data_IF_713740745990
#
_entry.id   IF_713740745990
#
_cell.length_a   1.000
_cell.length_b   1.000
_cell.length_c   1.000
_cell.angle_alpha   90.00
_cell.angle_beta   90.00
_cell.angle_gamma   90.00
#
_symmetry.space_group_name_H-M   'P 1'
#
loop_
_entity.id
_entity.type
_entity.pdbx_description
1 polymer ?
#
# COMPACT_ATOMS: atom_id res chain seq x y z
N UNK A 1 -10.87 4.18 -0.31
CA UNK A 1 -10.21 2.68 -1.14
C UNK A 1 -9.45 2.07 -0.52
N UNK A 2 -8.94 1.26 -0.54
CA UNK A 2 -7.85 0.10 0.40
C UNK A 2 -7.55 -0.22 -1.01
N UNK A 3 -5.87 -0.65 -0.67
CA UNK A 3 -5.03 -1.56 -2.26
C UNK A 3 -4.16 -2.07 -1.22
N UNK A 4 -4.59 -3.48 -1.75
CA UNK A 4 -3.65 -4.82 -0.86
C UNK A 4 -2.53 -5.14 -1.78
N UNK A 5 -1.42 -4.38 -1.67
CA UNK A 5 -0.02 -4.40 -2.34
C UNK A 5 0.98 -4.48 -0.76
N UNK A 6 1.87 -3.21 -1.21
CA UNK A 6 2.97 -3.18 0.17
C UNK A 6 3.25 -2.34 1.11
N UNK A 7 1.90 -1.91 2.05
CA UNK A 7 2.09 -0.90 3.03
C UNK A 7 2.70 -1.42 4.01
N UNK A 8 3.72 0.29 4.56
CA UNK A 8 4.65 -0.19 5.28
C UNK A 8 6.09 -0.49 4.82
N UNK A 9 6.31 -0.74 3.59
CA UNK A 9 7.53 -1.53 3.11
C UNK A 9 7.85 -0.59 2.08
N UNK A 10 7.44 0.82 2.12
CA UNK A 10 8.26 2.16 1.32
C UNK A 10 10.09 2.22 1.38
N UNK A 11 10.29 1.39 0.28
CA UNK A 11 11.57 1.94 0.12
C UNK A 11 12.51 3.41 -1.00
N UNK A 12 13.62 2.81 -1.56
CA UNK A 12 14.09 3.78 -2.31
C UNK A 12 13.12 3.55 -3.89
N UNK A 13 12.81 4.83 -4.39
CA UNK A 13 12.00 5.03 -5.43
C UNK A 13 13.58 5.17 -6.92
N UNK A 14 13.06 4.74 -8.04
CA UNK A 14 13.96 4.96 -9.20
C UNK A 14 13.01 5.29 -10.22
N UNK A 15 13.26 6.69 -10.34
CA UNK A 15 12.07 7.79 -10.96
C UNK A 15 12.51 7.62 -12.20
N UNK A 16 13.30 7.19 -13.04
CA UNK A 16 13.93 6.76 -14.25
C UNK A 16 13.60 5.55 -14.77
N UNK A 17 13.14 4.49 -14.03
CA UNK A 17 12.40 3.25 -14.14
C UNK A 17 11.09 3.49 -13.38
N UNK A 18 9.92 4.07 -13.15
CA UNK A 18 8.42 3.69 -12.39
C UNK A 18 8.09 2.42 -12.96
N UNK A 19 8.54 1.82 -13.86
CA UNK A 19 7.81 0.42 -14.77
C UNK A 19 8.52 -0.79 -14.08
N UNK A 20 9.43 -0.37 -13.03
CA UNK A 20 10.57 -1.52 -12.47
C UNK A 20 11.12 -3.02 -13.24
N UNK A 21 11.29 -2.72 -15.15
CA UNK A 21 11.86 -2.98 -15.92
C UNK A 21 13.62 -3.49 -15.52
N UNK A 22 14.23 -2.87 -14.92
CA UNK A 22 15.31 -3.05 -14.47
C UNK A 22 15.92 -2.51 -13.01
N UNK A 23 15.03 -2.43 -12.36
CA UNK A 23 14.93 -2.33 -10.58
C UNK A 23 15.61 -3.67 -9.96
N UNK A 24 16.47 -3.59 -9.09
CA UNK A 24 16.93 -4.58 -8.63
C UNK A 24 16.14 -5.64 -7.97
N UNK A 25 16.09 -6.63 -8.35
CA UNK A 25 14.74 -7.83 -7.20
C UNK A 25 14.68 -7.80 -5.71
N UNK A 26 15.85 -7.21 -5.24
CA UNK A 26 15.69 -7.21 -3.76
C UNK A 26 15.19 -5.44 -3.67
N UNK A 27 15.33 -4.45 -4.19
CA UNK A 27 14.71 -3.45 -3.88
C UNK A 27 13.02 -3.32 -4.86
N UNK A 28 12.88 -4.30 -5.55
CA UNK A 28 11.35 -3.98 -5.97
C UNK A 28 10.01 -3.84 -5.95
N UNK A 29 10.33 -4.45 -4.39
CA UNK A 29 9.31 -4.40 -3.19
C UNK A 29 9.08 -2.35 -2.58
N UNK A 30 10.06 -2.21 -2.10
CA UNK A 30 10.32 -1.23 -1.68
C UNK A 30 9.82 0.16 -2.77
N UNK A 31 10.88 0.11 -4.31
CA UNK A 31 9.73 0.50 -5.42
C UNK A 31 8.52 1.08 -5.84
N UNK A 32 7.98 -0.24 -5.62
CA UNK A 32 6.58 -0.01 -6.14
C UNK A 32 5.71 0.05 -5.24
N UNK A 33 6.04 -0.36 -3.43
CA UNK A 33 5.38 0.66 -2.42
C UNK A 33 5.23 2.08 -2.72
N UNK A 34 6.71 2.74 -2.88
CA UNK A 34 6.41 3.96 -3.08
C UNK A 34 6.15 4.61 -4.08
N UNK A 35 6.51 3.82 -5.27
CA UNK A 35 5.42 4.44 -6.03
C UNK A 35 3.73 4.80 -6.09
N UNK A 36 3.46 3.62 -5.60
CA UNK A 36 1.61 3.74 -5.13
C UNK A 36 1.32 4.26 -4.05
N UNK A 37 2.12 4.99 -2.91
CA UNK A 37 1.72 5.51 -1.78
C UNK A 37 1.96 7.21 -2.38
N UNK A 38 2.90 7.41 -3.76
CA UNK A 38 2.96 9.04 -4.17
C UNK A 38 1.74 9.03 -5.18
N UNK A 39 1.78 7.97 -5.77
CA UNK A 39 0.02 7.32 -6.52
C UNK A 39 -1.10 7.84 -5.75
N UNK A 40 -1.26 7.26 -4.65
CA UNK A 40 -2.36 7.82 -3.89
C UNK A 40 -2.06 9.20 -3.13
N UNK A 41 -1.43 9.63 -2.66
CA UNK A 41 -1.15 11.58 -2.22
C UNK A 41 -1.89 12.11 -3.80
N UNK A 42 -1.43 11.79 -4.55
CA UNK A 42 -1.77 12.66 -6.14
C UNK A 42 -3.10 12.41 -6.15
N UNK A 43 -3.93 10.90 -5.73
CA UNK A 43 -5.28 10.79 -6.27
C UNK A 43 -5.85 11.56 -4.87
N UNK A 44 -5.40 11.42 -3.37
CA UNK A 44 -5.97 12.25 -2.57
C UNK A 44 -6.23 13.86 -2.55
N UNK A 45 -4.99 14.24 -3.65
CA UNK A 45 -4.97 15.42 -4.06
C UNK A 45 -6.24 16.16 -4.98
N UNK A 46 -6.99 14.80 -5.66
CA UNK A 46 -7.72 15.01 -6.47
C UNK A 46 -8.97 15.06 -6.16
N UNK A 47 -9.13 14.07 -4.95
CA UNK A 47 -10.24 13.33 -4.42
C UNK A 47 -10.56 13.70 -3.08
N UNK A 48 -10.26 14.77 -2.39
CA UNK A 48 -10.07 14.77 -0.73
C UNK A 48 -11.11 14.62 -0.29
N UNK A 49 -12.43 13.87 -0.48
CA UNK A 49 -13.11 13.43 0.05
C UNK A 49 -13.30 11.08 0.50
N UNK A 50 -12.08 11.14 -0.42
CA UNK A 50 -12.04 9.58 -0.48
C UNK A 50 -10.22 9.27 0.42
N UNK A 51 -10.37 8.34 1.09
CA UNK A 51 -9.52 7.90 2.08
C UNK A 51 -8.69 7.22 1.31
N UNK A 52 -7.16 6.92 1.46
CA UNK A 52 -6.23 6.00 0.11
C UNK A 52 -5.02 5.32 1.29
N UNK A 53 -5.82 3.88 1.33
CA UNK A 53 -4.96 2.89 1.91
C UNK A 53 -4.34 2.10 0.90
N UNK A 54 -2.97 1.91 1.25
CA UNK A 54 -2.33 0.69 1.19
C UNK A 54 -2.25 -0.13 2.00
N UNK A 55 -1.62 -1.62 1.87
CA UNK A 55 -1.91 -2.68 2.97
C UNK A 55 -1.20 -3.43 2.55
N UNK A 56 -0.24 -4.38 3.56
CA UNK A 56 0.81 -5.25 3.35
C UNK A 56 -0.41 -6.56 3.90
N UNK A 57 -0.88 -7.42 3.29
CA UNK A 57 -1.49 -7.92 3.90
C UNK A 57 -1.14 -9.36 5.07
N UNK A 58 -0.04 -9.19 4.93
CA UNK A 58 1.00 -10.25 5.73
C UNK A 58 1.38 -11.80 4.38
N UNK A 59 2.14 -12.40 5.41
CA UNK A 59 2.31 -13.78 4.70
C UNK A 59 0.64 -14.83 4.60
N UNK A 60 -0.15 -14.53 4.14
CA UNK A 60 -1.50 -14.95 3.61
C UNK A 60 -1.31 -16.69 3.04
N UNK A 61 -1.39 -17.64 3.33
CA UNK A 61 -1.77 -18.83 2.76
C UNK A 61 -3.08 -18.96 1.86
N UNK A 62 -2.38 -18.62 0.15
CA UNK A 62 -3.38 -18.81 -0.47
C UNK A 62 -3.17 -19.53 -1.69
N UNK A 63 -3.88 -19.98 -2.66
CA UNK A 63 -3.70 -20.66 -3.85
C UNK A 63 -2.80 -19.92 -5.14
N UNK A 64 -2.39 -18.97 -4.60
CA UNK A 64 -1.40 -17.72 -5.50
C UNK A 64 -0.02 -18.60 -5.67
N UNK A 65 0.72 -19.36 -4.26
CA UNK A 65 1.71 -20.21 -4.03
C UNK A 65 2.12 -21.26 -5.16
N UNK A 66 0.44 -21.76 -5.38
CA UNK A 66 0.19 -23.23 -6.28
C UNK A 66 0.56 -22.99 -7.87
N UNK A 67 0.02 -21.45 -7.91
CA UNK A 67 0.67 -21.02 -9.63
C UNK A 67 1.36 -20.79 -9.48
N UNK A 68 2.67 -20.88 -9.29
CA UNK A 68 4.26 -20.20 -9.57
C UNK A 68 4.61 -21.33 -9.98
N UNK A 69 5.50 -21.09 -11.32
CA UNK A 69 6.10 -21.82 -12.36
C UNK A 69 7.52 -22.01 -11.52
N UNK A 70 7.89 -23.58 -12.23
CA UNK A 70 9.09 -23.95 -12.17
C UNK A 70 9.60 -24.44 -10.66
N UNK A 71 10.87 -24.58 -10.94
CA UNK A 71 11.65 -24.78 -10.02
C UNK A 71 11.50 -23.88 -8.28
N UNK A 72 11.75 -22.30 -8.56
CA UNK A 72 11.26 -21.48 -7.73
C UNK A 72 9.78 -21.77 -7.19
N UNK A 73 8.85 -22.08 -7.91
CA UNK A 73 7.74 -22.81 -7.09
C UNK A 73 7.50 -23.79 -6.63
N UNK A 74 8.10 -25.08 -7.07
CA UNK A 74 8.03 -25.87 -6.07
C UNK A 74 8.71 -25.61 -4.59
N UNK A 75 9.73 -24.92 -5.04
CA UNK A 75 10.44 -24.62 -3.35
C UNK A 75 9.91 -23.67 -2.69
N UNK A 76 8.97 -23.14 -3.23
CA UNK A 76 7.80 -21.99 -2.66
C UNK A 76 6.93 -23.18 -1.66
N UNK A 77 6.61 -23.96 -2.56
CA UNK A 77 5.20 -25.07 -2.28
C UNK A 77 5.92 -25.85 -1.00
N UNK A 78 7.27 -26.13 -1.36
CA UNK A 78 7.85 -27.20 -0.31
C UNK A 78 8.10 -26.25 1.33
N UNK A 79 8.29 -24.56 0.93
CA UNK A 79 8.45 -24.11 2.28
C UNK A 79 7.04 -23.60 2.66
N UNK A 80 5.97 -23.85 2.02
CA UNK A 80 4.50 -23.72 2.77
C UNK A 80 4.05 -24.64 3.28
N UNK A 81 4.33 -25.61 3.01
CA UNK A 81 4.24 -27.26 3.09
C UNK A 81 4.47 -27.20 4.71
N UNK A 82 5.81 -27.16 4.83
CA UNK A 82 6.55 -27.43 6.01
C UNK A 82 6.68 -26.19 7.15
N UNK A 83 6.56 -24.90 6.85
CA UNK A 83 6.59 -23.64 7.73
C UNK A 83 5.23 -23.82 8.50
N UNK A 84 5.67 -23.79 10.35
CA UNK A 84 4.49 -23.49 10.98
C UNK A 84 3.47 -22.78 10.56
N UNK A 85 2.41 -22.87 11.22
CA UNK A 85 0.84 -22.20 10.85
C UNK A 85 1.07 -20.77 11.42
N UNK A 86 1.73 -20.25 12.38
CA UNK A 86 2.14 -19.28 13.36
C UNK A 86 2.81 -18.21 12.53
N UNK A 87 3.62 -18.60 11.20
CA UNK A 87 4.36 -17.79 10.18
C UNK A 87 3.30 -16.94 9.21
N UNK A 88 1.51 -17.85 9.26
CA UNK A 88 0.75 -17.14 7.94
C UNK A 88 -0.24 -16.38 8.93
N UNK A 89 -0.59 -15.46 8.37
CA UNK A 89 -1.92 -14.57 9.03
C UNK A 89 -3.42 -15.35 8.26
N UNK A 90 -4.11 -16.08 9.18
CA UNK A 90 -5.39 -16.37 8.84
C UNK A 90 -6.09 -15.86 7.50
N UNK A 91 -7.08 -16.44 6.86
CA UNK A 91 -7.59 -15.95 5.42
C UNK A 91 -8.66 -15.19 5.85
N UNK A 92 -9.35 -16.07 6.85
CA UNK A 92 -10.47 -15.25 7.76
C UNK A 92 -10.04 -13.88 8.49
N UNK A 93 -8.80 -13.65 8.98
CA UNK A 93 -8.42 -12.82 10.16
C UNK A 93 -8.08 -11.77 9.26
N UNK A 94 -7.23 -11.94 7.83
CA UNK A 94 -6.81 -11.56 6.50
C UNK A 94 -8.17 -10.42 6.16
N UNK A 95 -9.16 -10.90 5.83
CA UNK A 95 -10.51 -10.40 5.16
C UNK A 95 -11.23 -9.46 6.49
N UNK A 96 -10.75 -9.66 7.84
CA UNK A 96 -11.22 -8.93 8.99
C UNK A 96 -11.04 -7.94 8.87
N UNK A 97 -9.14 -7.73 9.18
CA UNK A 97 -8.91 -6.60 9.30
C UNK A 97 -8.49 -5.73 7.53
N UNK A 98 -8.70 -6.58 6.62
CA UNK A 98 -9.19 -5.36 5.73
C UNK A 98 -10.65 -5.42 5.34
N UNK A 99 -11.74 -5.42 6.09
CA UNK A 99 -12.74 -4.93 6.11
C UNK A 99 -12.79 -3.58 7.36
N UNK A 100 -11.82 -3.72 8.21
CA UNK A 100 -11.61 -3.05 9.13
C UNK A 100 -11.17 -1.50 8.66
N UNK A 101 -9.76 -1.86 7.97
CA UNK A 101 -10.01 -0.80 6.99
C UNK A 101 -10.40 -0.08 6.32
N UNK A 102 -11.62 -1.01 5.74
CA UNK A 102 -12.08 -0.16 4.44
C UNK A 102 -13.31 0.51 5.20
N UNK A 103 -13.68 0.24 6.19
CA UNK A 103 -14.71 0.71 7.04
C UNK A 103 -14.49 2.06 7.93
N UNK A 104 -13.21 1.55 8.78
CA UNK A 104 -13.49 2.06 10.10
C UNK A 104 -12.96 3.59 10.21
N UNK A 105 -13.75 4.84 10.67
CA UNK A 105 -13.61 5.56 10.98
C UNK A 105 -12.66 6.74 11.69
N UNK A 106 -11.14 5.24 11.68
CA UNK A 106 -9.86 5.77 12.51
C UNK A 106 -9.14 6.44 11.06
N UNK A 107 -9.69 5.70 9.76
CA UNK A 107 -8.74 6.56 8.39
C UNK A 107 -9.81 7.52 7.86
N UNK A 108 -9.84 8.85 8.13
CA UNK A 108 -10.45 9.63 7.36
C UNK A 108 -9.99 10.41 6.47
N UNK A 109 -10.97 10.74 5.20
CA UNK A 109 -10.54 11.24 4.04
C UNK A 109 -10.12 12.76 4.80
N UNK A 110 -9.36 13.39 3.97
CA UNK A 110 -8.34 14.39 3.32
C UNK A 110 -9.71 15.83 4.08
N UNK A 111 -11.14 15.85 3.37
CA UNK A 111 -11.87 16.19 3.46
C UNK A 111 -13.26 15.38 4.01
N UNK A 112 -13.43 15.07 5.25
CA UNK A 112 -14.37 14.74 5.74
C UNK A 112 -14.62 15.24 6.90
N UNK A 113 -15.76 15.03 7.96
CA UNK A 113 -16.96 15.58 8.76
C UNK A 113 -15.80 14.48 9.82
N UNK A 114 -14.98 14.01 9.76
CA UNK A 114 -14.50 12.96 10.97
C UNK A 114 -15.86 11.71 10.68
N UNK A 115 -16.80 11.67 10.11
CA UNK A 115 -18.13 11.34 10.43
C UNK A 115 -18.36 9.85 9.48
N UNK A 116 -17.18 9.98 8.66
CA UNK A 116 -17.54 8.62 7.20
C UNK A 116 -16.94 7.33 8.26
N UNK A 117 -17.83 6.25 8.12
CA UNK A 117 -17.44 4.82 8.48
C UNK A 117 -17.81 4.13 9.73
N UNK A 118 -17.40 3.26 9.96
CA UNK A 118 -17.94 2.80 11.25
C UNK A 118 -17.21 3.60 12.32
N UNK A 119 -17.78 4.23 13.50
CA UNK A 119 -17.62 4.70 14.63
C UNK A 119 -16.55 4.17 15.32
N UNK A 120 -15.33 4.94 15.71
CA UNK A 120 -14.15 4.42 16.60
C UNK A 120 -14.36 4.03 17.65
N UNK A 121 -14.50 2.86 18.20
CA UNK A 121 -14.96 2.71 19.83
C UNK A 121 -13.77 2.92 20.42
N UNK A 122 -14.02 3.23 22.03
CA UNK A 122 -13.04 3.77 22.77
C UNK A 122 -11.78 3.21 22.74
N UNK A 123 -10.24 3.80 22.68
CA UNK A 123 -9.27 3.30 23.06
C UNK A 123 -8.39 3.00 21.67
N UNK A 124 -9.49 3.84 20.50
CA UNK A 124 -8.50 3.16 18.94
C UNK A 124 -8.53 4.88 18.37
N UNK A 125 -7.32 4.99 18.08
CA UNK A 125 -7.28 6.49 17.72
C UNK A 125 -6.97 6.63 16.47
N UNK A 126 -7.41 7.36 16.06
CA UNK A 126 -7.48 8.27 14.56
C UNK A 126 -5.74 8.10 13.96
N UNK A 127 -5.90 6.86 12.75
CA UNK A 127 -4.28 6.96 12.18
C UNK A 127 -3.46 8.15 11.74
N UNK A 128 -2.36 7.64 11.88
CA UNK A 128 -1.37 8.71 11.43
C UNK A 128 -1.03 8.51 9.84
N UNK A 129 -1.32 9.61 9.22
CA UNK A 129 -1.00 9.03 7.31
C UNK A 129 0.52 9.29 7.13
N UNK A 130 0.89 9.38 5.98
CA UNK A 130 2.03 8.42 5.85
C UNK A 130 2.94 10.18 5.30
N UNK A 131 2.67 11.18 5.71
CA UNK A 131 2.69 12.21 5.75
C UNK A 131 3.03 13.04 7.08
N UNK A 132 3.05 11.84 8.23
CA UNK A 132 3.15 11.62 9.97
C UNK A 132 2.09 12.86 10.36
N UNK A 133 0.80 13.30 9.56
CA UNK A 133 -0.35 14.12 10.25
C UNK A 133 -1.39 13.06 9.83
N UNK A 134 -2.29 13.54 10.96
CA UNK A 134 -3.90 12.41 11.21
C UNK A 134 -4.76 13.57 10.15
N UNK A 135 -5.60 12.20 9.34
CA UNK A 135 -6.26 12.80 8.36
C UNK A 135 -6.10 13.76 7.10
N UNK A 136 -4.82 13.39 6.65
CA UNK A 136 -4.69 13.77 5.40
C UNK A 136 -5.21 12.79 4.18
N UNK A 137 -5.49 12.01 4.87
CA UNK A 137 -6.28 10.82 3.68
C UNK A 137 -5.49 10.02 2.60
N UNK A 138 -4.28 9.28 3.68
CA UNK A 138 -3.20 8.78 2.72
C UNK A 138 -2.57 7.45 4.04
N UNK A 139 -2.67 6.69 3.83
CA UNK A 139 -2.47 5.56 5.26
C UNK A 139 -1.38 4.78 3.91
N UNK A 140 -0.52 3.96 4.94
CA UNK A 140 0.29 3.00 4.20
C UNK A 140 0.50 2.21 6.04
N UNK A 141 -0.03 0.83 5.65
CA UNK A 141 -0.22 0.61 6.71
C UNK A 141 0.36 -1.80 6.65
N UNK A 142 1.07 -1.35 7.63
CA UNK A 142 1.84 -3.52 7.76
C UNK A 142 0.08 -4.23 7.90
N UNK A 143 0.46 -5.90 7.83
CA UNK A 143 -0.48 -6.58 7.85
C UNK A 143 -1.61 -6.70 9.65
N UNK A 144 -0.70 -6.57 10.70
CA UNK A 144 -1.27 -6.16 11.90
C UNK A 144 -1.77 -4.74 12.11
N UNK A 145 -2.02 -4.01 11.01
CA UNK A 145 -2.27 -2.55 11.65
C UNK A 145 -1.43 -1.31 11.93
N UNK A 146 0.16 -1.96 11.94
CA UNK A 146 1.06 -0.67 12.29
C UNK A 146 1.20 0.29 11.42
N UNK A 147 1.29 1.39 11.51
CA UNK A 147 1.30 2.61 10.83
C UNK A 147 2.89 2.59 10.10
N UNK A 148 3.17 3.14 8.94
CA UNK A 148 4.63 3.43 8.28
C UNK A 148 5.27 3.81 9.43
N UNK A 149 6.50 3.47 9.32
CA UNK A 149 7.56 3.99 10.51
C UNK A 149 8.04 5.44 9.95
N UNK A 150 8.95 5.77 10.86
CA UNK A 150 9.43 7.25 10.36
C UNK A 150 10.44 7.45 9.74
N UNK A 151 11.27 6.39 9.12
CA UNK A 151 11.71 6.27 8.19
C UNK A 151 11.13 6.46 7.15
N UNK A 152 10.11 5.67 6.99
CA UNK A 152 9.05 5.62 5.84
C UNK A 152 8.31 7.10 5.45
N UNK A 153 8.16 7.57 6.48
CA UNK A 153 7.56 9.03 6.67
C UNK A 153 8.89 10.13 6.02
N UNK A 154 9.71 10.19 6.66
CA UNK A 154 10.76 11.14 5.95
C UNK A 154 10.96 10.67 4.69
N UNK A 155 11.36 9.49 4.44
CA UNK A 155 11.73 9.31 3.16
C UNK A 155 10.98 9.78 2.10
N UNK A 156 9.52 9.76 2.10
CA UNK A 156 8.42 9.86 1.47
C UNK A 156 7.79 11.66 1.11
N UNK A 157 8.79 12.32 2.05
CA UNK A 157 8.94 13.10 2.35
C UNK A 157 9.98 14.22 1.89
N UNK A 158 10.95 13.59 1.74
CA UNK A 158 11.40 14.04 0.59
C UNK A 158 11.19 13.80 -0.96
N UNK A 159 10.56 12.84 -1.42
CA UNK A 159 10.31 12.85 -2.68
C UNK A 159 9.06 13.51 -2.74
N UNK A 160 8.21 13.94 -1.55
CA UNK A 160 7.25 15.20 -2.15
C UNK A 160 7.82 16.46 -2.24
N UNK A 161 8.99 17.21 -1.16
CA UNK A 161 9.94 18.01 -1.93
C UNK A 161 10.78 18.11 -3.07
N UNK A 162 11.19 16.77 -3.86
CA UNK A 162 11.67 17.02 -5.02
C UNK A 162 10.23 16.36 -5.88
N UNK A 163 8.79 16.72 -5.67
CA UNK A 163 7.96 16.86 -7.06
C UNK A 163 7.54 15.68 -7.59
N UNK A 164 8.31 14.06 -6.58
CA UNK A 164 8.11 13.19 -7.27
C UNK A 164 6.18 12.72 -7.06
N UNK A 165 5.09 13.32 -6.30
CA UNK A 165 4.04 13.21 -6.50
C UNK A 165 3.62 13.32 -7.72
N UNK A 166 3.51 14.92 -7.95
CA UNK A 166 3.45 15.06 -9.67
C UNK A 166 3.60 14.10 -10.84
N UNK A 167 5.01 13.60 -10.83
CA UNK A 167 5.68 13.25 -11.33
C UNK A 167 5.21 11.63 -11.90
N UNK A 168 4.79 11.40 -10.55
CA UNK A 168 3.93 9.65 -10.57
C UNK A 168 2.69 9.83 -11.17
N UNK A 169 1.76 10.72 -10.74
CA UNK A 169 0.78 11.22 -11.99
C UNK A 169 0.73 11.24 -13.30
N UNK A 170 1.77 12.16 -13.69
CA UNK A 170 2.20 12.32 -14.91
C UNK A 170 2.04 11.14 -16.06
N UNK A 171 3.31 10.27 -15.29
CA UNK A 171 3.49 9.24 -15.60
C UNK A 171 2.00 8.22 -15.76
N UNK A 172 1.49 8.31 -14.80
CA UNK A 172 0.16 7.28 -14.91
C UNK A 172 -0.81 7.85 -15.93
N UNK A 173 -0.72 9.12 -16.03
CA UNK A 173 -1.78 9.55 -17.12
C UNK A 173 -0.96 9.20 -18.25
N UNK A 174 0.06 9.31 -18.62
CA UNK A 174 0.90 8.67 -19.89
C UNK A 174 0.72 7.54 -20.13
N UNK A 175 1.15 6.81 -19.44
CA UNK A 175 0.59 5.18 -19.26
C UNK A 175 -0.75 4.73 -19.67
N UNK A 176 -1.66 5.32 -18.86
CA UNK A 176 -2.89 5.40 -19.22
C UNK A 176 -3.48 5.73 -20.59
N UNK A 177 -2.85 6.96 -20.97
CA UNK A 177 -3.53 7.56 -22.30
C UNK A 177 -3.05 6.44 -23.46
N UNK A 178 -2.01 6.01 -23.20
CA UNK A 178 -1.07 5.33 -24.60
C UNK A 178 -2.02 3.78 -24.50
N UNK A 179 -2.51 3.57 -23.32
CA UNK A 179 -2.94 2.28 -23.31
C UNK A 179 -3.92 2.18 -24.26
N UNK A 180 -5.54 3.16 -23.28
CA UNK A 180 -6.33 3.59 -23.94
C UNK A 180 -6.53 3.89 -25.70
N UNK A 181 -5.49 4.69 -26.34
CA UNK A 181 -5.43 5.07 -27.38
C UNK A 181 -5.08 3.66 -28.40
N UNK A 182 -4.98 3.09 -28.17
CA UNK A 182 -4.69 1.56 -28.98
C UNK A 182 -5.98 1.18 -29.51
N UNK A 183 -7.06 1.36 -28.67
CA UNK A 183 -8.69 0.89 -29.21
C UNK A 183 -9.22 1.96 -30.34
#
# INVERSE_FOLDING_TARGET
>A
MVNIAGGATEGYFYPSDMQALNVPFYAIRGHLSTLITLGHEALAARAPGVSFMQVFPGAVRTPLFDQTPGVFGVLVRCFVAVAPRWLFVPIEESGERNLFFATSGAYPAREGNGKSGVQVVEGVDIARCVDGNTGSGVYSMDYDGTEAGQKIVDLLKQYREEGMVQRVWEHAQEVFGRITSLD
#
